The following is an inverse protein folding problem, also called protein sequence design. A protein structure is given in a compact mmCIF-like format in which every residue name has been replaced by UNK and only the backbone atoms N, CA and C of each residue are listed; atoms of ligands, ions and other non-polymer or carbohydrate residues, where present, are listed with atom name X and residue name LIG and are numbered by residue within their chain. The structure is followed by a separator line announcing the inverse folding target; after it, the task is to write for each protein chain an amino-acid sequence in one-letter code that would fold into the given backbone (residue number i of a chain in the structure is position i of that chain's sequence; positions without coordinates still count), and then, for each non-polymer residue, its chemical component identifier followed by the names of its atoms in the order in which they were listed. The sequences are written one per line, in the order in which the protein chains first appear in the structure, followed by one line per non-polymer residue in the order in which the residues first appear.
data_IF_802338250101
#
_entry.id   IF_802338250101
#
_cell.length_a   1.000
_cell.length_b   1.000
_cell.length_c   1.000
_cell.angle_alpha   90.00
_cell.angle_beta   90.00
_cell.angle_gamma   90.00
#
_symmetry.space_group_name_H-M   'P 1'
#
loop_
_entity.id
_entity.type
_entity.pdbx_description
1 polymer ?
#
# COMPACT_ATOMS: atom_id res chain seq x y z
N UNK A 1 -29.65 15.42 -10.71
CA UNK A 1 -29.00 15.40 -9.31
C UNK A 1 -29.56 15.40 -8.19
N UNK A 2 -30.84 15.54 -7.71
CA UNK A 2 -31.33 15.12 -6.68
C UNK A 2 -31.44 13.61 -6.38
N UNK A 3 -32.01 12.77 -7.69
CA UNK A 3 -32.10 11.80 -7.42
C UNK A 3 -31.09 10.25 -6.46
N UNK A 4 -29.58 10.97 -6.61
CA UNK A 4 -28.35 10.53 -6.12
C UNK A 4 -28.04 10.89 -4.57
N UNK A 5 -28.25 11.92 -4.80
CA UNK A 5 -27.82 12.63 -2.88
C UNK A 5 -28.89 12.56 -2.27
N UNK A 6 -30.67 12.29 -2.97
CA UNK A 6 -31.45 12.29 -2.05
C UNK A 6 -32.24 11.00 -1.72
N UNK A 7 -31.88 9.96 -2.73
CA UNK A 7 -32.41 8.91 -2.70
C UNK A 7 -32.02 7.97 -1.23
N UNK A 8 -33.20 6.93 -0.84
CA UNK A 8 -32.85 6.58 0.55
C UNK A 8 -31.76 5.25 0.02
N UNK A 9 -30.63 5.23 0.81
CA UNK A 9 -29.85 4.03 0.86
C UNK A 9 -30.08 2.57 0.24
N UNK A 10 -31.38 2.21 0.83
CA UNK A 10 -32.02 0.85 0.00
C UNK A 10 -31.81 0.80 -1.32
N UNK A 11 -32.69 1.72 -1.99
CA UNK A 11 -33.08 2.07 -2.87
C UNK A 11 -31.63 2.02 -4.38
N UNK A 12 -30.42 2.32 -3.43
CA UNK A 12 -29.03 2.71 -4.14
C UNK A 12 -28.13 1.38 -3.91
N UNK A 13 -28.27 0.23 -3.21
CA UNK A 13 -27.60 -0.17 -2.70
C UNK A 13 -27.86 -1.92 -2.05
N UNK A 14 -27.05 -2.85 -2.58
CA UNK A 14 -27.57 -3.92 -2.01
C UNK A 14 -26.86 -4.62 -0.77
N UNK A 15 -27.35 -5.10 0.56
CA UNK A 15 -26.46 -5.41 1.32
C UNK A 15 -25.92 -6.81 1.75
N UNK A 16 -24.81 -7.35 1.67
CA UNK A 16 -24.75 -8.85 1.80
C UNK A 16 -23.49 -9.25 2.95
N UNK A 17 -23.49 -10.17 3.26
CA UNK A 17 -22.12 -10.84 4.22
C UNK A 17 -21.36 -11.44 3.29
N UNK A 18 -19.52 -10.74 3.62
CA UNK A 18 -19.01 -10.97 2.87
C UNK A 18 -18.12 -12.53 2.46
N UNK A 19 -18.00 -13.04 1.63
CA UNK A 19 -18.08 -14.17 1.68
C UNK A 19 -16.32 -14.86 1.94
N UNK A 20 -15.58 -14.22 2.09
CA UNK A 20 -14.10 -13.87 2.39
C UNK A 20 -14.15 -13.62 4.11
N UNK A 21 -12.55 -13.90 4.75
CA UNK A 21 -12.36 -13.52 6.26
C UNK A 21 -11.98 -12.11 5.66
N UNK A 22 -12.59 -11.55 6.95
CA UNK A 22 -11.93 -10.08 7.87
C UNK A 22 -10.46 -9.87 7.17
N UNK A 23 -9.67 -9.64 6.80
CA UNK A 23 -8.74 -8.98 6.89
C UNK A 23 -7.93 -9.11 7.91
N UNK A 24 -6.52 -9.13 7.81
CA UNK A 24 -5.91 -9.00 9.14
C UNK A 24 -5.80 -7.37 9.73
N UNK A 25 -5.02 -6.78 10.84
CA UNK A 25 -5.15 -5.70 11.08
C UNK A 25 -3.79 -5.08 10.36
N UNK A 26 -3.72 -3.68 10.23
CA UNK A 26 -2.70 -2.72 9.81
C UNK A 26 -1.15 -3.88 10.73
N UNK A 27 -0.07 -4.18 10.16
CA UNK A 27 1.10 -4.53 10.68
C UNK A 27 1.90 -3.24 10.89
N UNK A 28 2.37 -2.98 12.39
CA UNK A 28 3.83 -2.18 12.35
C UNK A 28 4.73 -2.67 11.77
N UNK A 29 5.39 -2.53 10.62
CA UNK A 29 6.68 -2.79 10.42
C UNK A 29 8.23 -2.11 11.34
N UNK A 30 9.44 -2.46 11.17
CA UNK A 30 10.37 -2.43 12.08
C UNK A 30 10.79 -0.97 11.20
N UNK A 31 11.36 0.04 11.13
CA UNK A 31 12.40 1.11 10.87
C UNK A 31 13.56 0.39 10.47
N UNK A 32 13.91 1.01 9.06
CA UNK A 32 15.09 0.45 8.43
C UNK A 32 16.15 1.74 8.18
N UNK A 33 16.93 1.62 8.35
CA UNK A 33 17.95 3.06 7.67
C UNK A 33 18.09 2.84 6.24
N UNK A 34 17.98 4.11 5.39
CA UNK A 34 18.36 4.05 3.49
C UNK A 34 19.92 4.08 3.70
N UNK A 35 20.84 3.42 2.99
CA UNK A 35 22.28 3.08 2.68
C UNK A 35 22.43 4.17 1.88
N UNK A 36 21.72 5.57 1.60
CA UNK A 36 21.68 6.05 0.40
C UNK A 36 21.64 7.20 0.95
N UNK A 37 20.35 7.42 1.44
CA UNK A 37 20.06 8.79 1.92
C UNK A 37 19.86 8.92 3.40
N UNK A 38 20.13 8.11 3.89
CA UNK A 38 20.24 8.49 5.74
C UNK A 38 18.85 8.30 6.41
N UNK A 39 17.34 8.39 5.28
CA UNK A 39 16.25 8.38 6.02
C UNK A 39 15.83 6.85 6.49
N UNK A 40 15.03 6.77 7.36
CA UNK A 40 14.33 5.53 7.96
C UNK A 40 12.73 5.69 7.43
N UNK A 41 12.95 4.16 6.37
CA UNK A 41 11.08 3.36 6.28
C UNK A 41 10.66 1.93 6.64
N UNK A 42 9.46 1.73 6.48
CA UNK A 42 9.47 0.50 6.97
C UNK A 42 9.88 -0.66 6.03
N UNK A 43 10.39 -1.87 6.85
CA UNK A 43 10.95 -2.97 6.17
C UNK A 43 10.40 -3.14 4.86
N UNK A 44 8.60 -3.55 5.10
CA UNK A 44 8.28 -3.94 4.20
C UNK A 44 8.33 -3.07 2.45
N UNK A 45 8.41 -1.91 2.74
CA UNK A 45 9.28 -0.86 1.71
C UNK A 45 10.83 -0.71 1.32
N UNK A 46 11.49 -1.44 1.63
CA UNK A 46 12.90 -1.70 1.58
C UNK A 46 12.89 -2.34 0.54
N UNK A 47 14.24 -1.90 -0.86
CA UNK A 47 15.04 -3.10 -1.43
C UNK A 47 16.27 -3.55 -1.32
N UNK A 48 16.78 -4.52 -1.82
CA UNK A 48 18.03 -4.87 -1.77
C UNK A 48 18.71 -4.26 -3.22
N UNK A 49 19.65 -3.92 -3.00
CA UNK A 49 20.25 -3.04 -4.35
C UNK A 49 21.59 -3.09 -4.21
N UNK A 50 22.87 -3.92 -5.22
CA UNK A 50 23.93 -3.88 -4.80
C UNK A 50 24.83 -4.37 -3.42
N UNK A 51 24.10 -5.23 -2.93
CA UNK A 51 24.05 -5.89 -1.25
C UNK A 51 24.43 -4.75 -0.46
N UNK A 52 23.07 -3.37 -0.84
CA UNK A 52 22.50 -2.60 0.77
C UNK A 52 21.08 -2.31 0.48
N UNK A 53 20.61 -2.09 1.59
CA UNK A 53 19.23 -1.95 1.89
C UNK A 53 19.04 -0.42 1.74
N UNK A 54 17.79 -0.15 0.76
CA UNK A 54 17.42 1.00 0.13
C UNK A 54 16.35 2.01 -0.02
N UNK A 55 16.00 2.74 0.63
CA UNK A 55 14.42 3.24 0.09
C UNK A 55 14.01 3.21 -0.64
N UNK A 56 12.51 3.04 -1.29
CA UNK A 56 11.83 3.08 -2.18
C UNK A 56 12.35 4.02 -3.26
N UNK A 57 12.68 5.28 -3.18
CA UNK A 57 13.08 6.48 -3.82
C UNK A 57 14.26 6.49 -4.14
N UNK A 58 14.70 6.02 -3.33
CA UNK A 58 16.98 5.78 -3.92
C UNK A 58 16.98 4.13 -4.95
N UNK A 59 15.80 3.15 -5.12
CA UNK A 59 16.04 2.20 -5.52
C UNK A 59 16.09 2.60 -7.18
N UNK A 60 17.08 2.25 -7.54
CA UNK A 60 16.88 2.44 -9.63
C UNK A 60 16.44 0.96 -10.09
N UNK A 61 15.00 0.78 -10.36
CA UNK A 61 14.55 -0.33 -10.96
C UNK A 61 15.47 -0.86 -12.22
N UNK A 62 15.78 -1.62 -12.20
CA UNK A 62 16.58 -2.68 -13.95
C UNK A 62 15.74 -2.69 -14.97
N UNK A 63 15.21 -1.97 -15.72
CA UNK A 63 14.19 -2.08 -16.60
C UNK A 63 15.40 -2.46 -18.31
N UNK A 64 14.76 -3.33 -18.71
CA UNK A 64 15.13 -4.03 -20.26
C UNK A 64 13.89 -3.77 -21.49
N UNK A 65 13.57 -2.54 -21.58
CA UNK A 65 12.70 -2.20 -22.47
C UNK A 65 11.17 -3.18 -22.66
N UNK A 66 10.38 -2.99 -22.48
CA UNK A 66 9.39 -2.94 -23.67
C UNK A 66 8.23 -1.94 -23.08
#
# INVERSE_FOLDING_TARGET
MKALLCADLADLFDFSEPKFEVPEKARLFRTVVCELCGEGAAERTMHLQDGKTVCRDCFMPYGRGL
#
